data_IF_224258272570
#
_entry.id   IF_224258272570
#
_cell.length_a   1.000
_cell.length_b   1.000
_cell.length_c   1.000
_cell.angle_alpha   90.00
_cell.angle_beta   90.00
_cell.angle_gamma   90.00
#
_symmetry.space_group_name_H-M   'P 1'
#
loop_
_entity.id
_entity.type
_entity.pdbx_description
1 polymer ?
#
# COMPACT_ATOMS: atom_id res chain seq x y z
N UNK A 1 1.73 -9.46 3.48
CA UNK A 1 2.98 -8.22 2.60
C UNK A 1 4.03 -8.60 1.99
N UNK A 2 3.85 -7.75 0.54
CA UNK A 2 4.30 -7.99 -0.40
C UNK A 2 5.37 -6.79 -0.54
N UNK A 3 6.85 -7.21 -1.36
CA UNK A 3 7.33 -6.48 -2.10
C UNK A 3 7.44 -7.00 -3.49
N UNK A 4 6.96 -6.74 -4.46
CA UNK A 4 7.23 -6.74 -5.87
C UNK A 4 7.37 -5.74 -7.16
N UNK A 5 7.74 -5.46 -8.19
CA UNK A 5 8.56 -4.86 -8.89
C UNK A 5 6.87 -4.27 -10.08
N UNK A 6 7.02 -3.03 -10.33
CA UNK A 6 6.55 -2.35 -11.05
C UNK A 6 5.32 -2.09 -11.43
N UNK A 7 5.52 -0.69 -12.10
CA UNK A 7 4.41 0.26 -12.60
C UNK A 7 3.34 0.86 -12.31
N UNK A 8 3.26 1.95 -11.74
CA UNK A 8 2.76 3.44 -11.80
C UNK A 8 1.52 3.86 -10.80
N UNK A 9 2.08 5.00 -10.79
CA UNK A 9 1.18 6.10 -10.32
C UNK A 9 0.13 5.77 -8.74
N UNK A 10 0.78 6.56 -7.78
CA UNK A 10 -0.41 7.25 -6.89
C UNK A 10 -0.79 8.71 -7.90
N UNK A 11 -1.18 8.36 -8.89
CA UNK A 11 -2.39 9.48 -9.28
C UNK A 11 -3.13 9.73 -8.17
N UNK A 12 -2.76 10.36 -6.77
CA UNK A 12 -3.99 10.93 -6.50
C UNK A 12 -4.31 12.32 -7.73
N UNK A 13 -5.50 12.09 -7.62
CA UNK A 13 -6.19 13.03 -8.67
C UNK A 13 -5.48 14.43 -8.83
N UNK A 14 -5.19 14.32 -10.77
CA UNK A 14 -5.39 15.29 -10.91
C UNK A 14 -6.71 16.21 -10.70
N UNK A 15 -6.61 17.13 -10.06
CA UNK A 15 -8.11 17.31 -9.38
C UNK A 15 -8.80 17.99 -10.91
N UNK A 16 -9.33 17.28 -11.23
CA UNK A 16 -10.87 17.17 -11.55
C UNK A 16 -11.30 18.19 -10.59
N UNK A 17 -11.39 19.78 -11.31
CA UNK A 17 -11.54 20.70 -10.27
C UNK A 17 -12.95 20.92 -9.51
N UNK A 18 -13.13 19.72 -8.48
CA UNK A 18 -14.49 19.33 -7.89
C UNK A 18 -14.93 20.85 -7.07
N UNK A 19 -15.86 22.02 -7.12
CA UNK A 19 -15.87 22.69 -5.84
C UNK A 19 -15.90 22.30 -4.50
N UNK A 20 -15.30 22.71 -3.89
CA UNK A 20 -15.56 22.29 -2.23
C UNK A 20 -16.14 22.13 -1.77
N UNK A 21 -17.11 21.01 -1.41
CA UNK A 21 -17.73 20.46 -0.52
C UNK A 21 -17.53 20.74 0.75
N UNK A 22 -18.63 21.50 1.70
CA UNK A 22 -18.72 21.77 3.24
C UNK A 22 -18.40 20.57 3.65
N UNK A 23 -17.01 20.63 4.98
CA UNK A 23 -17.17 19.49 6.05
C UNK A 23 -18.08 18.39 6.05
N UNK A 24 -18.21 17.79 5.62
CA UNK A 24 -19.41 16.81 6.51
C UNK A 24 -18.58 15.79 7.88
N UNK A 25 -19.39 16.22 9.01
CA UNK A 25 -18.89 15.44 10.38
C UNK A 25 -18.64 13.93 9.42
N UNK A 26 -17.69 13.36 9.66
CA UNK A 26 -17.25 11.77 9.38
C UNK A 26 -17.20 11.60 10.38
N UNK A 27 -18.36 10.70 10.56
CA UNK A 27 -18.21 9.09 11.79
C UNK A 27 -16.85 8.46 11.12
N UNK A 28 -15.52 8.90 12.08
CA UNK A 28 -14.49 8.53 12.12
C UNK A 28 -14.75 7.10 13.04
N UNK A 29 -14.43 6.10 11.99
CA UNK A 29 -14.19 4.78 12.88
C UNK A 29 -12.89 4.77 13.88
N UNK A 30 -13.16 4.63 14.77
CA UNK A 30 -12.06 4.77 16.03
C UNK A 30 -10.81 4.15 15.68
N UNK A 31 -9.70 4.51 15.24
CA UNK A 31 -8.50 4.06 15.37
C UNK A 31 -8.46 3.11 15.89
N UNK A 32 -8.97 1.72 15.65
CA UNK A 32 -8.41 0.61 16.28
C UNK A 32 -7.39 0.43 16.76
N UNK A 33 -7.24 0.76 18.21
CA UNK A 33 -5.57 0.99 19.30
C UNK A 33 -5.52 -0.86 19.43
N UNK A 34 -4.47 -1.03 18.74
CA UNK A 34 -3.37 -1.66 19.65
C UNK A 34 -2.48 -2.39 18.20
N UNK A 35 -1.53 -2.38 17.97
CA UNK A 35 -0.60 -3.46 17.41
C UNK A 35 0.74 -3.59 17.81
N UNK A 36 1.58 -2.69 17.95
CA UNK A 36 2.65 -2.83 19.00
C UNK A 36 3.46 -1.19 18.66
N UNK A 37 4.87 -0.79 19.11
CA UNK A 37 5.30 0.18 19.19
C UNK A 37 5.07 0.69 17.67
N UNK A 38 5.18 0.42 16.77
CA UNK A 38 6.15 0.63 15.28
C UNK A 38 4.68 0.10 14.34
N UNK A 39 3.57 -0.66 15.12
CA UNK A 39 2.59 -1.51 13.74
C UNK A 39 1.34 -0.47 13.56
N UNK A 40 0.52 -0.47 13.23
CA UNK A 40 -1.06 0.17 13.00
C UNK A 40 -1.80 -0.68 12.14
N UNK A 41 -3.27 -1.12 12.82
CA UNK A 41 -4.20 -1.48 12.21
C UNK A 41 -4.76 -0.45 11.68
N UNK A 42 -5.22 -0.56 10.32
CA UNK A 42 -6.65 -0.20 9.32
C UNK A 42 -7.38 -1.09 9.28
N UNK A 43 -8.69 -0.87 9.62
CA UNK A 43 -10.18 -1.76 9.10
C UNK A 43 -10.79 -1.32 7.96
N UNK A 44 -11.24 -2.02 7.56
CA UNK A 44 -12.54 -1.60 6.83
C UNK A 44 -13.80 -2.47 8.07
N UNK A 45 -14.60 -1.70 8.37
CA UNK A 45 -15.47 -2.09 9.31
C UNK A 45 -16.65 -1.91 8.67
N UNK A 46 -17.52 -2.67 7.51
CA UNK A 46 -18.88 -2.81 7.04
C UNK A 46 -19.10 -3.83 7.41
N UNK A 47 -18.79 -5.00 7.58
CA UNK A 47 -19.55 -6.53 7.49
C UNK A 47 -20.89 -6.45 6.79
N UNK A 48 -21.71 -5.98 7.04
CA UNK A 48 -23.14 -5.78 6.88
C UNK A 48 -23.63 -6.05 5.34
N UNK A 49 -22.35 -4.68 5.03
CA UNK A 49 -22.27 -4.56 3.34
C UNK A 49 -21.52 -5.51 2.54
N UNK A 50 -20.86 -6.27 3.36
CA UNK A 50 -19.66 -6.93 2.94
C UNK A 50 -18.39 -6.51 2.43
N UNK A 51 -17.85 -5.30 3.24
CA UNK A 51 -17.27 -4.24 3.15
C UNK A 51 -17.17 -3.35 1.70
N UNK A 52 -17.93 -3.36 1.31
CA UNK A 52 -17.64 -2.56 0.29
C UNK A 52 -17.36 -1.27 0.52
N UNK A 53 -16.67 -0.92 -0.75
CA UNK A 53 -16.30 0.74 -0.61
C UNK A 53 -16.50 1.62 -1.39
N UNK A 54 -18.01 2.20 -0.26
CA UNK A 54 -18.79 3.53 -0.83
C UNK A 54 -17.50 4.52 -0.51
N UNK A 55 -18.17 5.21 -0.89
CA UNK A 55 -17.01 6.65 -1.22
C UNK A 55 -17.07 7.42 0.54
N UNK A 56 -18.05 6.81 1.27
CA UNK A 56 -17.32 7.10 2.71
C UNK A 56 -16.23 6.42 3.59
N UNK A 57 -16.41 5.11 3.09
CA UNK A 57 -15.52 4.11 3.18
C UNK A 57 -14.13 4.43 2.51
N UNK A 58 -13.76 4.75 1.36
CA UNK A 58 -13.16 5.52 0.99
C UNK A 58 -12.17 6.51 1.62
N UNK A 59 -13.65 7.64 1.38
CA UNK A 59 -12.32 9.18 2.03
C UNK A 59 -12.46 8.47 3.54
N UNK A 60 -12.47 7.55 4.65
CA UNK A 60 -12.41 7.10 5.89
C UNK A 60 -10.87 6.27 5.65
N UNK A 61 -10.30 5.39 4.71
CA UNK A 61 -9.30 4.85 4.54
C UNK A 61 -8.35 6.01 4.16
N UNK A 62 -8.57 6.91 3.42
CA UNK A 62 -7.71 7.82 2.54
C UNK A 62 -7.22 8.90 4.04
N UNK A 63 -8.26 9.36 4.91
CA UNK A 63 -7.72 10.42 6.31
C UNK A 63 -6.73 8.97 7.18
N UNK A 64 -7.48 7.69 7.11
CA UNK A 64 -6.72 7.17 8.17
C UNK A 64 -5.22 6.86 7.98
N UNK A 65 -5.22 6.61 6.67
CA UNK A 65 -3.99 6.49 5.87
C UNK A 65 -2.69 7.47 6.11
N UNK A 66 -3.36 8.77 6.05
CA UNK A 66 -2.94 10.21 5.58
C UNK A 66 -2.50 10.20 7.22
N UNK A 67 -3.28 10.02 8.40
CA UNK A 67 -2.96 10.46 9.93
C UNK A 67 -1.58 9.90 10.07
N UNK A 68 -1.82 8.45 9.54
CA UNK A 68 -0.54 7.62 10.09
C UNK A 68 0.93 8.17 9.62
N UNK A 69 0.62 8.95 8.46
CA UNK A 69 1.89 9.43 7.73
C UNK A 69 1.42 10.63 6.97
N UNK A 70 1.63 11.88 7.89
CA UNK A 70 1.19 13.09 7.14
C UNK A 70 2.00 13.07 5.54
N UNK A 71 3.42 12.84 5.78
CA UNK A 71 3.90 12.63 4.42
C UNK A 71 3.79 11.45 3.54
N UNK A 72 2.85 10.63 3.38
CA UNK A 72 2.16 10.08 2.65
C UNK A 72 1.55 10.94 1.40
N UNK A 73 1.09 11.81 1.54
CA UNK A 73 0.69 12.67 0.70
C UNK A 73 1.79 13.04 -0.51
N UNK A 74 2.61 12.99 -0.09
CA UNK A 74 3.81 13.42 -1.06
C UNK A 74 4.17 12.32 -1.47
N UNK A 75 4.17 11.20 -1.30
CA UNK A 75 4.49 9.77 -1.44
C UNK A 75 3.99 9.23 -3.04
N UNK A 76 3.94 9.65 -4.10
CA UNK A 76 3.27 9.17 -5.13
C UNK A 76 3.52 10.36 -6.55
N UNK A 77 3.31 11.98 -6.25
CA UNK A 77 3.24 12.75 -7.53
C UNK A 77 4.80 13.60 -7.15
N UNK A 78 5.54 13.91 -6.23
CA UNK A 78 6.80 14.38 -5.89
C UNK A 78 7.74 13.88 -4.98
N UNK A 79 7.75 12.59 -4.97
CA UNK A 79 9.15 12.33 -3.69
C UNK A 79 10.29 11.89 -4.92
N UNK A 80 10.62 13.64 -4.99
CA UNK A 80 12.26 14.11 -5.26
C UNK A 80 13.00 14.14 -3.75
N UNK A 81 13.36 12.98 -3.94
CA UNK A 81 14.79 13.05 -3.11
C UNK A 81 15.75 13.77 -3.39
N UNK A 82 16.48 15.10 -2.45
CA UNK A 82 17.36 15.84 -3.26
C UNK A 82 18.15 15.65 -3.54
N UNK A 83 18.56 14.97 -4.44
CA UNK A 83 19.84 13.67 -4.35
C UNK A 83 20.93 14.55 -4.28
N UNK A 84 21.03 15.59 -4.16
CA UNK A 84 22.24 17.04 -4.11
C UNK A 84 21.88 17.20 -2.69
N UNK A 85 22.78 18.00 -1.59
CA UNK A 85 22.59 18.69 -0.40
C UNK A 85 23.45 17.76 0.38
N UNK A 86 23.30 18.94 1.80
CA UNK A 86 24.17 18.48 3.28
C UNK A 86 23.56 17.38 3.70
N UNK A 87 23.94 16.91 5.10
CA UNK A 87 23.01 16.12 5.65
C UNK A 87 21.87 17.28 6.42
N UNK A 88 21.90 18.46 6.91
CA UNK A 88 20.79 19.14 7.33
C UNK A 88 19.84 18.99 6.43
N UNK A 89 19.95 19.11 5.24
CA UNK A 89 18.56 19.15 3.91
C UNK A 89 18.27 17.54 3.92
N UNK A 90 19.15 16.72 4.08
CA UNK A 90 18.47 14.92 4.40
C UNK A 90 17.63 15.02 5.50
N UNK A 91 17.49 15.68 6.74
CA UNK A 91 17.15 15.56 7.94
C UNK A 91 15.93 16.07 7.69
N UNK A 92 15.84 17.17 6.76
CA UNK A 92 14.52 17.78 6.86
C UNK A 92 13.24 17.04 5.69
N UNK A 93 14.21 16.47 4.93
CA UNK A 93 13.85 15.82 4.01
C UNK A 93 12.38 14.78 4.59
N UNK A 94 13.26 13.75 5.79
CA UNK A 94 13.10 12.60 6.27
C UNK A 94 11.64 13.35 7.72
N UNK A 95 11.94 14.74 7.72
CA UNK A 95 11.51 14.92 8.92
C UNK A 95 9.77 14.65 8.95
N UNK A 96 8.83 15.09 8.03
CA UNK A 96 7.46 14.45 7.68
C UNK A 96 7.25 12.92 7.98
N UNK A 97 7.96 11.88 7.80
CA UNK A 97 7.75 10.57 8.08
C UNK A 97 7.59 10.35 9.63
N UNK A 98 6.43 10.04 9.51
CA UNK A 98 6.06 9.65 11.11
C UNK A 98 6.73 8.22 11.41
N UNK A 99 7.94 8.42 13.18
CA UNK A 99 8.44 7.54 13.00
C UNK A 99 8.14 6.64 14.10
N UNK A 100 6.79 6.71 14.72
CA UNK A 100 5.68 6.48 15.62
C UNK A 100 5.27 4.78 14.77
N UNK A 101 5.16 5.19 13.50
CA UNK A 101 4.51 4.02 12.57
C UNK A 101 5.63 3.73 11.16
N UNK A 102 6.08 2.29 11.62
CA UNK A 102 6.61 1.82 10.28
C UNK A 102 5.92 0.71 9.23
N UNK A 103 5.07 0.00 9.86
CA UNK A 103 3.97 -0.80 9.08
C UNK A 103 2.34 -0.87 9.50
N UNK A 104 1.93 -1.00 8.36
CA UNK A 104 0.28 -0.55 8.16
C UNK A 104 -0.18 -1.92 8.17
N UNK A 105 -1.13 -2.44 8.44
CA UNK A 105 -2.04 -3.67 8.41
C UNK A 105 -3.57 -3.38 8.21
N UNK A 106 -3.56 -3.55 6.73
CA UNK A 106 -5.16 -3.38 6.42
C UNK A 106 -5.76 -4.54 6.69
N UNK A 107 -7.05 -4.28 7.19
CA UNK A 107 -7.58 -5.77 7.53
C UNK A 107 -9.02 -5.32 7.22
N UNK A 108 -10.00 -6.33 7.68
CA UNK A 108 -11.14 -6.16 7.26
C UNK A 108 -12.12 -7.19 8.98
N UNK A 109 -13.00 -6.24 9.14
CA UNK A 109 -14.01 -6.64 10.24
C UNK A 109 -15.45 -7.35 9.59
N UNK A 110 -15.42 -8.43 10.48
CA UNK A 110 -16.17 -9.69 9.81
C UNK A 110 -15.74 -10.67 9.53
N UNK A 111 -16.67 -11.88 9.12
CA UNK A 111 -16.62 -13.48 8.63
C UNK A 111 -16.12 -13.52 7.05
N UNK A 112 -15.36 -13.88 6.42
CA UNK A 112 -15.75 -14.83 5.01
C UNK A 112 -15.77 -13.35 4.13
N UNK A 113 -15.46 -12.48 4.59
CA UNK A 113 -15.42 -10.96 3.20
C UNK A 113 -14.60 -9.84 3.39
N UNK A 114 -13.17 -9.91 2.76
CA UNK A 114 -12.43 -9.23 3.21
C UNK A 114 -12.69 -7.59 2.40
N UNK A 115 -13.57 -7.51 1.18
CA UNK A 115 -14.30 -6.26 0.34
C UNK A 115 -15.04 -6.93 -0.79
N UNK A 116 -16.27 -6.70 -1.33
CA UNK A 116 -16.70 -7.28 -1.89
C UNK A 116 -16.91 -6.06 -3.60
N UNK A 117 -15.62 -4.72 -3.27
CA UNK A 117 -15.70 -3.44 -3.76
C UNK A 117 -16.56 -2.30 -3.95
N UNK A 118 -17.11 -1.71 -4.96
CA UNK A 118 -17.28 -0.61 -4.66
C UNK A 118 -19.22 -0.79 -4.27
N UNK A 119 -19.48 -0.13 -3.80
CA UNK A 119 -21.15 -0.25 -3.38
C UNK A 119 -21.74 0.46 -4.84
N UNK A 120 -22.17 -0.73 -5.42
CA UNK A 120 -22.96 -0.57 -6.93
C UNK A 120 -24.24 0.01 -6.71
N UNK A 121 -24.80 0.56 -5.25
CA UNK A 121 -26.12 1.19 -5.08
C UNK A 121 -25.56 2.76 -5.16
N UNK A 122 -24.43 2.79 -5.04
CA UNK A 122 -23.60 4.33 -5.39
C UNK A 122 -23.83 4.56 -6.69
N UNK A 123 -22.88 3.65 -7.39
CA UNK A 123 -22.43 3.62 -8.66
C UNK A 123 -24.08 3.92 -9.48
N UNK A 124 -24.76 3.13 -9.36
CA UNK A 124 -26.43 3.54 -9.77
C UNK A 124 -26.88 4.97 -9.75
N UNK A 125 -26.47 4.93 -8.41
CA UNK A 125 -27.00 6.84 -8.36
C UNK A 125 -26.73 7.53 -9.07
N UNK A 126 -25.44 7.80 -9.06
CA UNK A 126 -24.48 8.77 -9.95
C UNK A 126 -23.83 8.11 -11.26
N UNK A 127 -24.40 8.02 -12.26
CA UNK A 127 -23.90 7.24 -13.22
C UNK A 127 -23.46 7.98 -14.13
N UNK A 128 -23.30 10.00 -14.07
CA UNK A 128 -22.84 10.71 -14.81
C UNK A 128 -21.04 10.66 -13.79
N UNK A 129 -20.11 9.96 -14.11
CA UNK A 129 -19.03 9.90 -13.99
C UNK A 129 -17.95 10.80 -13.47
N UNK A 130 -17.60 11.20 -12.12
CA UNK A 130 -17.20 12.59 -11.54
C UNK A 130 -16.48 12.25 -10.34
N UNK A 131 -17.53 11.13 -9.43
CA UNK A 131 -17.22 10.92 -8.03
C UNK A 131 -16.94 9.38 -8.04
N UNK A 132 -17.00 8.64 -8.64
CA UNK A 132 -16.15 7.58 -9.11
C UNK A 132 -14.58 7.68 -8.53
N UNK A 133 -13.88 7.86 -7.06
CA UNK A 133 -13.33 7.59 -6.72
C UNK A 133 -12.77 6.10 -6.69
N UNK A 134 -11.57 6.12 -7.15
CA UNK A 134 -10.96 5.22 -7.36
C UNK A 134 -9.59 5.06 -6.06
N UNK A 135 -10.06 4.63 -5.15
CA UNK A 135 -8.34 4.36 -3.83
C UNK A 135 -7.24 3.93 -5.19
N UNK A 136 -6.50 4.31 -5.25
CA UNK A 136 -4.98 3.75 -5.86
C UNK A 136 -4.04 2.99 -5.24
N UNK A 137 -4.65 2.21 -3.81
CA UNK A 137 -3.89 1.82 -3.19
C UNK A 137 -4.40 0.31 -3.54
N UNK A 138 -2.99 -0.29 -4.20
CA UNK A 138 -2.98 -1.54 -4.50
C UNK A 138 -2.40 -2.59 -3.32
N UNK A 139 -3.17 -2.51 -2.17
CA UNK A 139 -2.49 -3.12 -1.77
C UNK A 139 -4.21 -4.34 -0.44
N UNK A 140 -5.04 -4.68 -1.11
CA UNK A 140 -5.45 -5.84 -0.78
C UNK A 140 -5.95 -6.22 -1.80
N UNK A 141 -5.92 -7.89 -1.57
CA UNK A 141 -5.97 -8.75 -2.67
C UNK A 141 -6.65 -9.75 -1.78
N UNK A 142 -8.06 -10.11 -1.65
CA UNK A 142 -8.60 -11.22 -0.67
C UNK A 142 -8.37 -12.56 -1.61
N UNK A 143 -7.59 -13.44 -0.90
CA UNK A 143 -7.44 -15.34 -1.38
C UNK A 143 -8.59 -15.72 -2.08
N UNK A 144 -10.08 -15.16 -2.44
CA UNK A 144 -10.85 -15.29 -2.97
C UNK A 144 -11.50 -14.31 -3.91
N UNK A 145 -10.12 -12.96 -4.53
CA UNK A 145 -10.94 -12.51 -5.46
C UNK A 145 -11.65 -13.13 -6.15
N UNK A 146 -12.74 -12.14 -6.97
CA UNK A 146 -13.81 -12.42 -7.95
C UNK A 146 -13.64 -11.50 -8.28
N UNK A 147 -13.04 -11.03 -9.66
CA UNK A 147 -13.74 -9.93 -10.54
C UNK A 147 -14.82 -10.48 -11.42
N UNK A 148 -16.29 -10.10 -10.47
CA UNK A 148 -17.18 -10.35 -10.53
C UNK A 148 -17.94 -9.03 -11.83
N UNK A 149 -17.54 -7.91 -11.92
CA UNK A 149 -17.55 -6.53 -12.57
C UNK A 149 -18.68 -7.13 -13.77
N UNK A 150 -17.82 -8.17 -14.64
CA UNK A 150 -18.60 -8.40 -16.11
C UNK A 150 -19.97 -9.15 -15.81
N UNK A 151 -20.24 -9.28 -14.73
CA UNK A 151 -21.76 -10.16 -14.47
C UNK A 151 -22.51 -8.84 -14.30
N UNK A 152 -22.26 -7.73 -13.94
CA UNK A 152 -23.40 -6.58 -13.35
C UNK A 152 -23.18 -5.52 -14.78
N UNK A 153 -22.52 -5.62 -15.96
CA UNK A 153 -21.85 -5.04 -17.27
C UNK A 153 -20.91 -3.75 -16.73
N UNK A 154 -19.78 -4.03 -15.75
CA UNK A 154 -19.19 -3.23 -15.44
C UNK A 154 -17.56 -4.18 -15.31
N UNK A 155 -17.28 -3.84 -16.30
CA UNK A 155 -16.02 -4.62 -16.60
C UNK A 155 -14.48 -4.17 -15.56
N UNK A 156 -14.48 -4.86 -14.77
CA UNK A 156 -12.77 -4.26 -14.08
C UNK A 156 -11.85 -3.89 -14.34
N UNK A 157 -11.82 -2.94 -15.18
CA UNK A 157 -10.93 -2.37 -15.91
C UNK A 157 -9.77 -1.51 -14.48
N UNK A 158 -10.49 -0.46 -13.65
CA UNK A 158 -9.56 -0.14 -12.03
C UNK A 158 -8.87 -1.22 -11.68
N UNK A 159 -9.88 -2.31 -11.21
CA UNK A 159 -8.90 -3.86 -10.93
C UNK A 159 -7.96 -4.53 -11.12
N UNK A 160 -8.24 -4.34 -12.94
CA UNK A 160 -7.10 -4.86 -13.89
C UNK A 160 -6.13 -4.30 -13.88
N UNK A 161 -5.73 -2.97 -13.08
CA UNK A 161 -4.64 -2.32 -13.42
C UNK A 161 -3.37 -3.06 -12.50
N UNK A 162 -3.56 -3.70 -11.20
CA UNK A 162 -2.93 -3.84 -9.87
C UNK A 162 -3.06 -5.53 -10.46
N UNK A 163 -4.03 -6.04 -10.76
CA UNK A 163 -3.96 -7.22 -11.22
C UNK A 163 -3.16 -7.63 -12.72
N UNK A 164 -2.90 -6.82 -13.41
CA UNK A 164 -2.12 -7.10 -14.59
C UNK A 164 -0.69 -6.74 -14.56
N UNK A 165 -0.03 -6.13 -13.01
CA UNK A 165 1.37 -6.51 -12.99
C UNK A 165 2.01 -7.35 -11.88
N UNK A 166 0.53 -8.02 -11.30
CA UNK A 166 0.88 -8.83 -10.30
C UNK A 166 0.46 -10.71 -11.46
N UNK A 167 -0.05 -10.44 -12.30
CA UNK A 167 -0.66 -12.01 -12.54
C UNK A 167 -0.21 -12.07 -13.91
N UNK A 168 0.13 -13.60 -14.36
CA UNK A 168 0.16 -14.08 -16.19
C UNK A 168 -0.82 -13.40 -16.43
N UNK A 169 -0.42 -13.05 -17.72
CA UNK A 169 -1.47 -12.51 -18.50
C UNK A 169 -2.70 -13.72 -18.77
N UNK A 170 -2.21 -14.45 -19.06
CA UNK A 170 -3.62 -15.86 -19.26
C UNK A 170 -4.29 -15.92 -18.02
N UNK A 171 -3.72 -16.01 -16.86
CA UNK A 171 -4.68 -16.23 -15.59
C UNK A 171 -5.22 -14.62 -15.33
N UNK A 172 -4.41 -13.80 -14.98
CA UNK A 172 -5.43 -12.40 -15.58
C UNK A 172 -6.58 -12.39 -16.37
N UNK A 173 -6.58 -13.04 -17.82
CA UNK A 173 -7.42 -12.98 -18.56
C UNK A 173 -8.66 -13.82 -18.35
N UNK A 174 -8.30 -15.02 -17.61
CA UNK A 174 -9.43 -16.08 -16.70
C UNK A 174 -9.70 -15.45 -15.83
N UNK A 175 -9.27 -14.42 -14.90
CA UNK A 175 -10.00 -13.59 -13.95
C UNK A 175 -10.87 -12.98 -14.12
N UNK A 176 -10.49 -11.91 -14.95
CA UNK A 176 -11.29 -10.79 -15.92
C UNK A 176 -12.77 -11.25 -16.42
N UNK A 177 -12.36 -12.15 -16.83
CA UNK A 177 -13.34 -12.58 -18.24
C UNK A 177 -14.58 -13.55 -17.65
N UNK A 178 -13.91 -14.59 -16.50
CA UNK A 178 -14.74 -15.29 -15.73
C UNK A 178 -15.42 -15.20 -14.79
N UNK A 179 -14.86 -13.96 -14.16
CA UNK A 179 -14.76 -13.77 -12.30
C UNK A 179 -14.46 -15.15 -11.46
N UNK A 180 -14.17 -16.31 -11.71
CA UNK A 180 -14.32 -17.18 -11.08
C UNK A 180 -13.01 -16.95 -10.38
N UNK A 181 -13.77 -17.58 -8.84
CA UNK A 181 -13.03 -17.19 -7.47
C UNK A 181 -11.69 -18.22 -7.93
N UNK A 182 -10.41 -17.69 -7.33
CA UNK A 182 -9.36 -18.42 -7.54
C UNK A 182 -9.08 -18.63 -5.89
N UNK A 183 -8.49 -19.95 -5.39
CA UNK A 183 -8.31 -20.06 -3.81
C UNK A 183 -6.61 -19.59 -3.63
N UNK A 184 -6.72 -19.66 -2.08
CA UNK A 184 -5.43 -19.08 -1.56
C UNK A 184 -4.45 -19.99 -2.01
N UNK A 185 -4.24 -20.97 -2.34
CA UNK A 185 -3.18 -21.56 -2.51
C UNK A 185 -2.91 -21.37 -4.64
N UNK A 186 -3.88 -21.14 -5.09
CA UNK A 186 -3.69 -20.75 -6.51
C UNK A 186 -2.88 -19.20 -6.42
N UNK A 187 -3.39 -18.44 -5.82
CA UNK A 187 -3.08 -17.23 -5.62
C UNK A 187 -1.80 -17.06 -5.40
N UNK A 188 -1.24 -17.97 -4.26
CA UNK A 188 0.14 -17.91 -4.02
C UNK A 188 0.72 -18.50 -5.17
N UNK A 189 0.72 -19.65 -5.70
CA UNK A 189 1.60 -20.37 -7.51
C UNK A 189 1.32 -19.10 -8.06
N UNK A 190 0.84 -18.02 -8.04
CA UNK A 190 0.23 -17.43 -9.11
C UNK A 190 1.07 -16.03 -8.64
N UNK A 191 1.83 -16.07 -7.63
CA UNK A 191 2.80 -14.72 -6.63
C UNK A 191 1.44 -13.52 -6.69
N UNK A 192 0.55 -14.08 -6.73
CA UNK A 192 -0.49 -12.92 -6.62
C UNK A 192 -0.69 -13.05 -4.80
N UNK A 193 -0.42 -13.45 -4.00
CA UNK A 193 -0.15 -13.64 -2.61
C UNK A 193 1.00 -14.05 -1.99
N UNK A 194 1.97 -13.56 -0.66
CA UNK A 194 3.00 -13.80 -0.52
C UNK A 194 3.01 -14.85 0.49
N UNK A 195 2.06 -14.88 1.15
CA UNK A 195 1.83 -16.22 1.99
C UNK A 195 0.50 -16.77 2.75
N UNK A 196 0.56 -17.79 3.18
CA UNK A 196 -1.01 -18.51 3.31
C UNK A 196 -0.56 -19.07 4.55
N UNK A 197 -1.10 -18.63 5.52
CA UNK A 197 -1.71 -19.27 6.72
C UNK A 197 -2.99 -20.09 6.86
N UNK A 198 -2.84 -20.87 8.37
CA UNK A 198 -4.21 -21.03 8.81
C UNK A 198 -5.17 -19.75 9.34
N UNK A 199 -6.43 -19.73 9.40
CA UNK A 199 -7.29 -18.58 9.75
C UNK A 199 -6.79 -18.73 11.16
N UNK A 200 -6.38 -19.58 12.00
CA UNK A 200 -6.53 -19.67 13.56
C UNK A 200 -5.11 -18.76 13.63
N UNK A 201 -3.86 -18.63 12.83
CA UNK A 201 -2.56 -18.56 12.75
C UNK A 201 -2.31 -16.89 12.54
N UNK A 202 -3.37 -16.57 11.20
CA UNK A 202 -3.63 -15.41 10.19
C UNK A 202 -3.41 -14.16 10.47
N UNK A 203 -3.80 -14.07 11.71
CA UNK A 203 -3.05 -12.46 12.75
C UNK A 203 -2.28 -12.43 13.02
N UNK A 204 -1.63 -13.95 13.85
CA UNK A 204 -0.29 -13.80 14.21
C UNK A 204 0.69 -13.50 13.74
N UNK A 205 0.41 -14.62 12.27
CA UNK A 205 2.03 -14.70 11.37
C UNK A 205 1.71 -12.93 10.89
N UNK A 206 0.58 -12.46 10.38
CA UNK A 206 0.98 -11.51 9.95
C UNK A 206 1.87 -10.57 10.81
N UNK A 207 1.11 -10.26 12.32
CA UNK A 207 1.42 -9.54 13.11
C UNK A 207 3.24 -9.38 13.15
N UNK A 208 3.56 -10.95 13.80
CA UNK A 208 5.06 -11.13 13.58
C UNK A 208 5.85 -11.06 12.16
N UNK A 209 5.10 -10.95 11.34
CA UNK A 209 5.81 -10.08 9.70
C UNK A 209 6.07 -8.72 10.47
N UNK A 210 4.98 -8.43 10.13
CA UNK A 210 5.23 -6.49 10.20
C UNK A 210 6.10 -6.07 11.37
N UNK A 211 5.94 -6.93 12.76
CA UNK A 211 6.92 -6.51 13.32
C UNK A 211 8.82 -6.82 13.60
N UNK A 212 8.75 -7.73 12.36
CA UNK A 212 10.10 -8.25 11.26
C UNK A 212 10.36 -7.25 10.48
N UNK A 213 9.50 -6.49 9.59
CA UNK A 213 9.66 -5.72 9.35
C UNK A 213 10.15 -3.90 10.19
N UNK A 214 9.95 -3.85 11.22
CA UNK A 214 9.56 -2.90 12.02
C UNK A 214 10.46 -2.54 12.51
N UNK A 215 11.33 -3.82 12.94
CA UNK A 215 12.23 -4.00 13.49
C UNK A 215 14.02 -3.12 12.70
N UNK A 216 13.50 -2.92 11.65
CA UNK A 216 14.57 -2.17 10.47
C UNK A 216 14.39 -0.68 10.97
N UNK A 217 15.22 0.29 10.26
CA UNK A 217 15.18 1.68 10.52
C UNK A 217 13.90 2.05 8.94
N UNK A 218 13.04 2.87 9.19
CA UNK A 218 11.90 3.01 8.98
C UNK A 218 12.54 4.08 7.39
N UNK A 219 13.54 4.87 7.51
CA UNK A 219 14.24 5.64 6.41
C UNK A 219 14.27 5.18 5.86
N UNK A 220 15.29 4.02 6.03
CA UNK A 220 16.31 2.56 4.97
C UNK A 220 14.80 2.10 4.37
N UNK A 221 14.31 1.63 5.07
CA UNK A 221 12.68 0.81 4.06
C UNK A 221 12.09 1.72 3.22
N UNK A 222 11.66 2.73 3.65
CA UNK A 222 10.84 3.73 2.69
C UNK A 222 11.91 4.23 1.34
N UNK A 223 13.37 4.54 1.90
CA UNK A 223 14.00 4.62 0.45
C UNK A 223 14.17 2.92 -0.38
N UNK A 224 14.67 2.28 0.78
CA UNK A 224 14.53 0.71 -0.76
C UNK A 224 13.30 0.70 -1.40
N UNK A 225 11.99 0.43 -0.36
CA UNK A 225 10.74 0.64 -1.33
C UNK A 225 10.70 1.55 -2.14
N UNK A 226 10.86 2.60 -2.37
CA UNK A 226 10.95 3.69 -3.24
C UNK A 226 11.71 3.14 -4.75
N UNK A 227 13.30 3.06 -4.16
CA UNK A 227 13.69 2.42 -5.04
C UNK A 227 13.83 1.38 -6.21
N UNK A 228 12.82 0.75 -5.42
CA UNK A 228 12.63 -0.92 -5.41
C UNK A 228 10.95 -0.70 -6.37
N UNK A 229 10.37 0.25 -6.49
CA UNK A 229 9.35 0.85 -7.06
C UNK A 229 10.20 1.74 -8.10
N UNK A 230 10.64 2.40 -8.12
CA UNK A 230 10.79 3.36 -9.71
C UNK A 230 12.65 2.51 -10.13
N UNK A 231 12.98 1.68 -9.81
CA UNK A 231 14.17 0.89 -11.13
C UNK A 231 13.44 -0.12 -11.29
N UNK A 232 11.83 -0.31 -11.12
CA UNK A 232 10.66 -0.85 -11.63
C UNK A 232 10.28 -0.39 -12.95
N UNK A 233 9.61 0.73 -12.63
CA UNK A 233 9.40 2.09 -14.20
C UNK A 233 10.10 1.84 -15.40
N UNK A 234 11.72 2.02 -14.84
CA UNK A 234 12.60 2.40 -15.71
C UNK A 234 12.46 0.93 -16.81
N UNK A 235 13.37 1.31 -18.51
CA UNK A 235 13.18 0.63 -19.27
C UNK A 235 14.75 -0.04 -19.25
N UNK A 236 15.79 1.25 -19.52
CA UNK A 236 16.98 1.07 -19.20
C UNK A 236 18.02 0.08 -18.24
N UNK A 237 18.41 -1.19 -18.28
CA UNK A 237 19.34 -1.51 -17.54
C UNK A 237 20.44 -0.72 -17.01
N UNK A 238 21.08 0.09 -17.54
CA UNK A 238 22.30 1.39 -17.37
C UNK A 238 21.62 2.13 -16.24
N UNK A 239 20.74 2.40 -16.55
CA UNK A 239 19.37 3.43 -16.16
C UNK A 239 19.26 3.24 -14.66
N UNK A 240 18.62 1.93 -15.08
CA UNK A 240 18.18 1.41 -13.10
C UNK A 240 19.85 1.38 -12.63
N UNK A 241 21.19 0.95 -13.12
CA UNK A 241 21.96 0.69 -12.25
C UNK A 241 22.42 2.32 -11.68
N UNK A 242 22.54 3.29 -12.50
CA UNK A 242 22.74 4.66 -12.27
C UNK A 242 22.24 5.13 -11.30
N UNK A 243 20.61 4.94 -11.08
CA UNK A 243 20.14 5.66 -10.33
C UNK A 243 20.18 4.41 -8.81
N UNK A 244 20.12 3.28 -9.16
CA UNK A 244 20.93 2.25 -7.82
C UNK A 244 21.79 3.07 -7.40
N UNK A 245 22.71 3.24 -7.65
CA UNK A 245 23.98 3.67 -7.35
C UNK A 245 23.83 5.36 -6.63
N UNK A 246 22.98 5.88 -7.14
CA UNK A 246 22.36 7.40 -6.84
C UNK A 246 21.45 7.14 -5.11
N UNK A 247 21.11 6.34 -5.20
CA UNK A 247 19.78 5.83 -3.92
C UNK A 247 21.18 5.19 -2.84
N UNK A 248 22.09 4.19 -3.21
CA UNK A 248 23.15 3.85 -2.40
C UNK A 248 23.58 4.92 -1.98
N UNK A 249 24.77 5.58 -3.00
CA UNK A 249 25.53 6.69 -2.48
C UNK A 249 24.42 7.78 -0.56
N UNK A 250 23.11 8.06 -1.15
CA UNK A 250 21.84 8.52 -0.34
C UNK A 250 21.75 7.56 0.74
N UNK A 251 22.35 6.54 0.87
CA UNK A 251 21.68 5.79 2.11
C UNK A 251 22.65 5.70 3.21
N UNK A 252 24.02 5.01 2.48
CA UNK A 252 25.33 5.11 2.98
C UNK A 252 25.18 6.59 4.44
N UNK A 253 24.52 7.56 3.61
CA UNK A 253 24.80 9.16 4.26
C UNK A 253 24.36 8.94 5.98
N UNK A 254 23.08 8.16 5.39
CA UNK A 254 21.74 8.29 7.05
C UNK A 254 22.56 7.41 8.45
N UNK A 255 22.46 8.17 9.26
CA UNK A 255 22.25 7.73 10.62
C UNK A 255 22.26 5.81 10.53
N UNK A 256 21.24 5.44 10.39
CA UNK A 256 20.80 4.25 10.85
C UNK A 256 21.63 3.50 9.68
N UNK A 257 21.46 3.81 8.93
CA UNK A 257 23.07 3.35 7.62
C UNK A 257 24.70 2.80 8.38
N UNK A 258 24.94 4.30 8.87
CA UNK A 258 25.98 4.72 9.37
C UNK A 258 25.82 3.12 10.64
N UNK A 259 25.13 3.68 11.46
CA UNK A 259 24.96 2.61 12.44
C UNK A 259 24.11 1.03 12.77
N UNK A 260 23.90 0.57 11.46
CA UNK A 260 23.45 -0.48 10.79
C UNK A 260 24.83 -1.42 10.63
N UNK A 261 25.75 -0.64 9.92
CA UNK A 261 26.83 -0.93 9.34
C UNK A 261 28.19 -1.53 10.76
N UNK A 262 27.64 -0.66 11.34
CA UNK A 262 28.78 -0.48 12.73
C UNK A 262 28.49 -1.53 13.53
N UNK A 263 27.19 -2.09 14.07
CA UNK A 263 26.52 -2.71 14.07
C UNK A 263 26.65 -3.98 13.88
N UNK A 264 26.75 -4.06 12.51
CA UNK A 264 26.97 -5.73 11.62
C UNK A 264 29.00 -5.89 11.97
N UNK A 265 29.68 -4.84 11.95
CA UNK A 265 30.93 -5.37 12.30
C UNK A 265 31.69 -5.37 13.63
N UNK A 266 30.33 -4.75 14.65
CA UNK A 266 30.57 -4.97 15.71
C UNK A 266 30.18 -6.35 16.51
N UNK A 267 29.29 -7.33 15.29
CA UNK A 267 28.75 -8.42 16.13
C UNK A 267 27.41 -8.17 17.15
N UNK A 268 26.81 -7.04 17.22
CA UNK A 268 25.79 -6.41 18.10
C UNK A 268 24.58 -6.11 17.19
N UNK A 269 23.29 -6.10 17.88
CA UNK A 269 22.63 -5.66 17.55
C UNK A 269 22.33 -3.88 17.02
N UNK A 270 21.91 -3.61 16.11
CA UNK A 270 21.87 -2.23 15.45
C UNK A 270 20.99 -1.79 16.44
N UNK A 271 20.48 -0.39 16.91
CA UNK A 271 20.07 0.73 16.93
C UNK A 271 19.17 1.83 16.56
N UNK A 272 18.95 1.76 15.99
CA UNK A 272 18.19 2.43 15.14
C UNK A 272 17.31 4.16 15.30
N UNK A 273 17.27 5.33 15.13
CA UNK A 273 16.63 6.46 15.55
C UNK A 273 15.60 7.05 15.15
N UNK A 274 14.86 6.22 13.88
CA UNK A 274 14.33 6.50 13.00
C UNK A 274 14.01 8.00 12.59
#
# INVERSE_FOLDING_TARGET
MFLRPNLLHFSILKRLSFPPRPARAYTTTPLCHDATPYVRYIAIDNPRKGNALSLSVLESLEHQLLAVNPGWKYFGRDWEVPWEGDDAALERFWKPLNREVKVVILRSEGEGVFSSGHDLKEIRLNPTCQDIRCLQSGDDIDPRTTSTGYRTGLFCTTPSVPLSLNLPSKSLHRLLLTGTPIPASEALSLHLISHVSPHDTLASDTLALAEGIARASGRVLALGKYAVRTHAEMVGLREKYEFGAKVMRWNVRLGDAKEGVAAFLGKRGAVFKD
#
